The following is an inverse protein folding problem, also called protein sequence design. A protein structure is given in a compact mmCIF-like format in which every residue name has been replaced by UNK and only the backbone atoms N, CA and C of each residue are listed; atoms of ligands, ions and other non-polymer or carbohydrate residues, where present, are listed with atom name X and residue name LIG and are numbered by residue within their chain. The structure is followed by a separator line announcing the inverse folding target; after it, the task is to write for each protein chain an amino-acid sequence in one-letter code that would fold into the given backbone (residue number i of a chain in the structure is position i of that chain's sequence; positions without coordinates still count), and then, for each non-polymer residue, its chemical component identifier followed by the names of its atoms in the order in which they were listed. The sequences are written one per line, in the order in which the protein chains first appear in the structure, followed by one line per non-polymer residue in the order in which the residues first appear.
data_IF_592745930049
#
_entry.id   IF_592745930049
#
_cell.length_a   1.000
_cell.length_b   1.000
_cell.length_c   1.000
_cell.angle_alpha   90.00
_cell.angle_beta   90.00
_cell.angle_gamma   90.00
#
_symmetry.space_group_name_H-M   'P 1'
#
loop_
_entity.id
_entity.type
_entity.pdbx_description
1 polymer ?
#
# COMPACT_ATOMS: atom_id res chain seq x y z
N UNK A 1 8.25 -14.87 40.96
CA UNK A 1 7.54 -14.62 40.32
C UNK A 1 6.80 -15.70 39.40
N UNK A 2 5.82 -15.84 39.39
CA UNK A 2 4.93 -17.09 38.57
C UNK A 2 5.22 -17.28 37.34
N UNK A 3 5.53 -18.35 36.69
CA UNK A 3 5.17 -18.63 35.63
C UNK A 3 4.37 -18.10 34.49
N UNK A 4 3.46 -18.17 34.85
CA UNK A 4 2.12 -17.54 33.94
C UNK A 4 1.74 -16.48 34.01
N UNK A 5 2.45 -15.71 35.25
CA UNK A 5 2.41 -14.02 35.21
C UNK A 5 3.69 -13.31 34.07
N UNK A 6 4.83 -14.57 33.71
CA UNK A 6 5.90 -14.42 32.98
C UNK A 6 5.23 -14.17 31.29
N UNK A 7 4.74 -15.47 31.37
CA UNK A 7 3.94 -15.49 29.44
C UNK A 7 2.89 -14.29 29.29
N UNK A 8 2.06 -13.84 30.66
CA UNK A 8 1.36 -12.88 30.59
C UNK A 8 1.94 -11.87 30.01
N UNK A 9 2.78 -11.23 30.46
CA UNK A 9 3.48 -10.10 30.25
C UNK A 9 4.21 -10.29 28.54
N UNK A 10 4.81 -11.03 28.55
CA UNK A 10 5.55 -11.32 27.14
C UNK A 10 4.53 -11.27 25.97
N UNK A 11 2.66 -11.95 26.53
CA UNK A 11 1.78 -11.33 25.59
C UNK A 11 1.93 -10.08 25.19
N UNK A 12 1.28 -9.54 26.61
CA UNK A 12 1.30 -7.93 26.55
C UNK A 12 2.19 -7.13 25.67
N UNK A 13 3.39 -7.28 25.88
CA UNK A 13 4.44 -7.13 25.47
C UNK A 13 4.37 -6.72 24.06
N UNK A 14 4.25 -8.31 23.68
CA UNK A 14 4.05 -8.63 22.04
C UNK A 14 2.90 -7.94 21.36
N UNK A 15 1.52 -7.86 22.33
CA UNK A 15 0.81 -7.30 21.70
C UNK A 15 0.84 -5.48 21.60
N UNK A 16 1.30 -4.94 22.58
CA UNK A 16 2.06 -3.55 21.94
C UNK A 16 2.63 -3.00 21.29
N UNK A 17 3.41 -4.01 20.72
CA UNK A 17 4.70 -4.16 19.94
C UNK A 17 3.71 -3.83 17.96
N UNK A 18 2.84 -4.82 18.45
CA UNK A 18 2.21 -5.10 17.03
C UNK A 18 1.08 -3.70 17.07
N UNK A 19 0.86 -3.77 18.05
CA UNK A 19 -0.57 -2.88 17.79
C UNK A 19 0.02 -1.33 17.79
N UNK A 20 1.36 -0.92 17.83
CA UNK A 20 2.01 0.53 17.09
C UNK A 20 2.64 0.30 16.06
N UNK A 21 2.87 -1.08 15.37
CA UNK A 21 2.95 -1.26 13.66
C UNK A 21 2.17 -1.20 12.98
N UNK A 22 0.74 -1.68 13.30
CA UNK A 22 -0.49 -1.11 12.99
C UNK A 22 -0.79 0.07 12.64
N UNK A 23 -0.93 0.59 13.93
CA UNK A 23 -0.81 2.22 14.11
C UNK A 23 0.01 3.04 12.88
N UNK A 24 1.07 2.93 12.91
CA UNK A 24 2.49 2.94 12.11
C UNK A 24 1.78 3.65 10.64
N UNK A 25 1.91 1.59 10.55
CA UNK A 25 1.53 1.05 9.23
C UNK A 25 0.37 1.73 8.27
N UNK A 26 -0.63 2.16 9.28
CA UNK A 26 -1.98 2.62 9.23
C UNK A 26 -1.80 4.32 8.71
N UNK A 27 -0.93 4.94 9.59
CA UNK A 27 -0.79 6.27 8.99
C UNK A 27 -0.01 6.38 7.71
N UNK A 28 1.49 5.67 7.83
CA UNK A 28 1.98 5.65 6.41
C UNK A 28 0.67 5.40 5.11
N UNK A 29 -0.13 4.82 5.14
CA UNK A 29 -1.43 4.43 4.20
C UNK A 29 -2.21 5.60 4.32
N UNK A 30 -2.63 5.68 5.11
CA UNK A 30 -3.44 7.60 5.39
C UNK A 30 -2.61 8.55 4.11
N UNK A 31 -1.41 8.90 4.26
CA UNK A 31 -0.23 9.62 4.15
C UNK A 31 -0.38 9.25 2.22
N UNK A 32 0.33 7.59 2.39
CA UNK A 32 0.06 7.36 0.56
C UNK A 32 -1.37 8.28 -0.36
N UNK A 33 -2.57 7.81 0.40
CA UNK A 33 -3.53 8.52 -0.51
C UNK A 33 -3.81 10.15 -0.38
N UNK A 34 -3.37 10.71 0.49
CA UNK A 34 -3.22 12.10 0.70
C UNK A 34 -3.98 12.54 1.69
N UNK A 35 -3.88 11.56 2.87
CA UNK A 35 -4.46 12.27 4.09
C UNK A 35 -3.97 12.57 4.93
N UNK A 36 -3.79 13.45 5.94
CA UNK A 36 -2.75 13.71 7.43
C UNK A 36 -1.67 14.39 6.76
N UNK A 37 -1.88 14.91 5.82
CA UNK A 37 -0.19 15.41 5.23
C UNK A 37 0.19 16.48 6.23
N UNK A 38 -0.33 17.40 7.12
CA UNK A 38 -0.38 18.26 7.73
C UNK A 38 0.93 17.91 9.09
N UNK A 39 1.86 18.44 9.10
CA UNK A 39 2.99 18.28 9.92
C UNK A 39 4.25 17.86 8.82
N UNK A 40 3.80 17.33 7.84
CA UNK A 40 4.67 16.74 6.92
C UNK A 40 5.74 18.06 6.56
N UNK A 41 7.34 17.93 6.20
CA UNK A 41 8.12 18.75 5.32
C UNK A 41 7.48 18.95 4.22
N UNK A 42 8.48 19.64 3.17
CA UNK A 42 8.55 19.67 1.86
C UNK A 42 9.42 18.38 1.19
N UNK A 43 10.66 18.08 1.70
CA UNK A 43 11.32 16.51 1.27
C UNK A 43 10.33 15.67 1.86
N UNK A 44 9.49 15.79 2.84
CA UNK A 44 8.66 14.04 2.84
C UNK A 44 7.36 14.25 2.34
N UNK A 45 7.30 15.84 1.65
CA UNK A 45 5.57 15.28 0.39
C UNK A 45 6.64 15.11 -0.49
N UNK A 46 7.53 16.04 -1.16
CA UNK A 46 8.20 15.19 -2.70
C UNK A 46 8.90 13.98 -2.34
N UNK A 47 8.97 13.41 -1.46
CA UNK A 47 9.48 11.54 -1.24
C UNK A 47 7.78 10.67 -1.95
N UNK A 48 6.60 11.69 -1.10
CA UNK A 48 5.83 11.00 -1.11
C UNK A 48 4.78 11.17 -2.80
N UNK A 49 4.82 12.10 -3.30
CA UNK A 49 4.48 12.21 -4.63
C UNK A 49 5.34 11.52 -5.81
N UNK A 50 6.73 11.05 -5.58
CA UNK A 50 7.43 10.48 -6.18
C UNK A 50 6.86 8.87 -5.57
N UNK A 51 6.62 8.84 -4.74
CA UNK A 51 5.74 7.10 -4.69
C UNK A 51 4.83 6.79 -5.07
N UNK A 52 3.94 8.00 -5.03
CA UNK A 52 2.47 8.07 -5.30
C UNK A 52 2.73 7.80 -7.17
N UNK A 53 3.77 8.30 -7.75
CA UNK A 53 3.38 8.78 -9.11
C UNK A 53 4.13 7.69 -9.82
N UNK A 54 5.33 6.79 -9.12
CA UNK A 54 5.47 5.54 -9.73
C UNK A 54 4.97 4.56 -9.66
N UNK A 55 3.87 4.56 -8.73
CA UNK A 55 2.94 3.50 -8.29
C UNK A 55 1.52 3.53 -9.70
N UNK A 56 1.27 4.84 -9.29
CA UNK A 56 0.57 4.81 -10.27
C UNK A 56 0.88 4.76 -11.99
N UNK A 57 1.82 5.31 -12.59
CA UNK A 57 2.44 4.98 -13.22
C UNK A 57 2.08 3.27 -13.67
N UNK A 58 2.44 2.54 -12.74
CA UNK A 58 2.70 0.90 -13.02
C UNK A 58 1.00 0.40 -12.85
N UNK A 59 0.57 1.35 -12.46
CA UNK A 59 -0.77 0.75 -12.16
C UNK A 59 -1.32 0.86 -14.04
N UNK A 60 -1.53 2.69 -14.46
CA UNK A 60 -2.13 2.49 -15.82
C UNK A 60 -1.40 1.85 -16.47
N UNK A 61 0.10 1.54 -16.54
CA UNK A 61 0.82 0.95 -17.97
C UNK A 61 0.00 -0.91 -18.01
N UNK A 62 -0.50 -0.88 -16.48
CA UNK A 62 -0.50 -2.47 -16.89
C UNK A 62 -2.37 -2.35 -16.79
N UNK A 63 -3.24 -1.28 -16.70
CA UNK A 63 -4.37 -1.04 -17.51
C UNK A 63 -4.65 -1.07 -18.90
N UNK A 64 -3.16 -0.46 -19.47
CA UNK A 64 -3.15 -0.20 -21.00
C UNK A 64 -2.71 -1.60 -21.61
N UNK A 65 -2.08 -2.73 -21.23
CA UNK A 65 -1.86 -3.84 -21.42
C UNK A 65 -2.79 -4.95 -21.38
N UNK A 66 -3.79 -4.99 -20.11
CA UNK A 66 -5.12 -5.51 -20.35
C UNK A 66 -5.94 -4.76 -21.01
N UNK A 67 -6.43 -3.81 -22.00
CA UNK A 67 -7.04 -3.19 -23.23
C UNK A 67 -6.55 -3.46 -23.84
N UNK A 68 -5.14 -3.67 -24.19
CA UNK A 68 -4.68 -3.90 -25.76
C UNK A 68 -4.49 -4.98 -26.05
N UNK A 69 -4.41 -6.44 -25.20
CA UNK A 69 -4.67 -7.95 -25.18
C UNK A 69 -6.27 -8.13 -25.56
N UNK A 70 -7.39 -7.30 -24.84
CA UNK A 70 -8.96 -7.12 -25.18
C UNK A 70 -9.68 -6.83 -26.45
N UNK A 71 -8.59 -5.71 -26.85
CA UNK A 71 -8.68 -5.17 -28.41
C UNK A 71 -8.04 -6.47 -29.06
N UNK A 72 -6.81 -6.86 -29.10
CA UNK A 72 -6.64 -7.96 -29.69
C UNK A 72 -7.37 -9.37 -30.03
N UNK A 73 -7.95 -9.66 -28.77
CA UNK A 73 -8.53 -10.97 -29.32
C UNK A 73 -10.14 -10.76 -29.94
N UNK A 74 -10.70 -9.39 -29.71
CA UNK A 74 -11.69 -9.14 -29.97
C UNK A 74 -11.58 -9.22 -31.96
N UNK A 75 -10.29 -8.37 -32.50
CA UNK A 75 -9.77 -8.20 -33.82
C UNK A 75 -9.61 -9.56 -34.35
N UNK A 76 -8.71 -10.79 -33.79
CA UNK A 76 -8.95 -12.17 -33.45
C UNK A 76 -10.17 -12.69 -33.89
N UNK A 77 -10.82 -12.89 -33.27
CA UNK A 77 -12.27 -13.12 -33.31
C UNK A 77 -13.43 -12.26 -34.16
N UNK A 78 -13.15 -11.27 -34.45
CA UNK A 78 -13.99 -10.63 -35.84
C UNK A 78 -12.79 -10.54 -37.46
N UNK A 79 -11.85 -10.87 -37.38
CA UNK A 79 -11.02 -11.09 -38.52
C UNK A 79 -11.02 -12.77 -39.26
N UNK A 80 -11.84 -13.57 -38.38
CA UNK A 80 -11.68 -15.06 -38.86
C UNK A 80 -13.38 -15.27 -39.06
N UNK A 81 -13.72 -14.14 -39.70
CA UNK A 81 -15.31 -14.55 -40.12
C UNK A 81 -15.01 -13.69 -41.56
#
# INVERSE_FOLDING_TARGET
MDQQSLELQLENDTYTVLSKEILEKTHELRKVKGEELDGLNTKELQELEKMVHLSLRRVVKKKDEMFLNEITALKQKVGCH
#
